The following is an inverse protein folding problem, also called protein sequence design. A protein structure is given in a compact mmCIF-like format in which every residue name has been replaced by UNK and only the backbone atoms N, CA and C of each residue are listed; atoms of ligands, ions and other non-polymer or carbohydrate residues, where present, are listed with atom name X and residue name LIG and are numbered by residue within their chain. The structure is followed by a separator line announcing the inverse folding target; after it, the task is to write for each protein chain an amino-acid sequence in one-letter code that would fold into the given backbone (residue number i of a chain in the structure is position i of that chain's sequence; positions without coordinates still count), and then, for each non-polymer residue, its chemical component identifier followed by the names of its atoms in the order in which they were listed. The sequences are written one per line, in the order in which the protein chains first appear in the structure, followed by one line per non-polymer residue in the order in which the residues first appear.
data_IF_855803227093
#
_entry.id   IF_855803227093
#
_cell.length_a   1.000
_cell.length_b   1.000
_cell.length_c   1.000
_cell.angle_alpha   90.00
_cell.angle_beta   90.00
_cell.angle_gamma   90.00
#
_symmetry.space_group_name_H-M   'P 1'
#
loop_
_entity.id
_entity.type
_entity.pdbx_description
1 polymer ?
#
# COMPACT_ATOMS: atom_id res chain seq x y z
N UNK A 1 4.93 -19.03 -3.67
CA UNK A 1 5.86 -18.33 -3.43
C UNK A 1 5.43 -16.19 -3.14
N UNK A 2 4.61 -15.24 -3.89
CA UNK A 2 4.60 -14.64 -3.86
C UNK A 2 2.92 -13.94 -2.96
N UNK A 3 2.13 -14.81 -2.92
CA UNK A 3 1.41 -15.28 -1.74
C UNK A 3 1.48 -15.05 -0.65
N UNK A 4 2.50 -15.66 -0.36
CA UNK A 4 3.07 -15.93 1.23
C UNK A 4 3.88 -14.57 1.42
N UNK A 5 4.49 -14.24 0.30
CA UNK A 5 5.57 -13.65 1.00
C UNK A 5 4.15 -11.59 0.69
N UNK A 6 3.23 -11.43 0.09
CA UNK A 6 2.47 -10.57 0.42
C UNK A 6 1.84 -10.74 1.73
N UNK A 7 1.43 -11.73 2.54
CA UNK A 7 0.68 -12.06 3.58
C UNK A 7 1.70 -11.54 4.68
N UNK A 8 2.90 -12.25 4.48
CA UNK A 8 3.91 -11.78 5.50
C UNK A 8 4.03 -10.48 5.58
N UNK A 9 4.17 -10.04 4.20
CA UNK A 9 4.06 -8.25 4.46
C UNK A 9 3.13 -7.55 5.09
N UNK A 10 1.92 -7.61 4.85
CA UNK A 10 0.77 -7.10 5.11
C UNK A 10 0.40 -6.90 6.95
N UNK A 11 0.68 -8.80 6.57
CA UNK A 11 0.46 -8.79 8.20
C UNK A 11 1.60 -8.12 9.25
N UNK A 12 3.13 -8.50 8.70
CA UNK A 12 3.77 -7.23 9.55
C UNK A 12 3.39 -5.80 9.55
N UNK A 13 2.77 -4.48 8.69
CA UNK A 13 2.56 -3.57 8.37
C UNK A 13 1.65 -3.87 9.35
N UNK A 14 0.10 -4.56 9.42
CA UNK A 14 -0.70 -4.25 10.71
C UNK A 14 -0.26 -4.40 11.88
N UNK A 15 0.57 -5.83 12.13
CA UNK A 15 1.25 -6.28 13.34
C UNK A 15 1.68 -4.14 14.73
N UNK A 16 2.22 -3.70 13.20
CA UNK A 16 3.33 -2.71 14.06
C UNK A 16 2.27 -1.40 14.02
N UNK A 17 1.21 -1.52 12.90
CA UNK A 17 0.15 -0.35 13.03
C UNK A 17 -0.59 -0.96 14.43
N UNK A 18 -0.80 -1.93 14.67
CA UNK A 18 -1.28 -2.34 15.94
C UNK A 18 -0.60 -1.80 17.07
N UNK A 19 0.67 -2.43 17.20
CA UNK A 19 1.56 -1.90 18.17
C UNK A 19 1.68 -0.40 18.73
N UNK A 20 2.07 0.23 17.41
CA UNK A 20 1.96 1.98 17.42
C UNK A 20 0.95 2.44 18.31
N UNK A 21 -0.43 1.99 18.07
CA UNK A 21 -1.45 2.53 18.70
C UNK A 21 -1.51 2.29 20.10
N UNK A 22 -1.16 0.54 20.48
CA UNK A 22 -1.56 -0.22 21.68
C UNK A 22 -0.74 0.40 22.65
N UNK A 23 0.50 0.46 22.09
CA UNK A 23 1.57 1.04 23.90
C UNK A 23 1.30 1.47 24.37
N UNK A 24 1.04 2.05 25.88
CA UNK A 24 0.36 2.34 26.67
C UNK A 24 1.68 3.44 26.76
N UNK A 25 1.52 4.54 27.01
CA UNK A 25 2.32 5.95 27.26
C UNK A 25 2.88 6.15 28.27
N UNK A 26 4.46 5.57 28.78
CA UNK A 26 4.82 5.76 29.76
C UNK A 26 4.99 7.51 30.24
N UNK A 27 4.10 7.70 31.74
CA UNK A 27 4.23 9.27 32.04
C UNK A 27 5.77 9.56 33.04
N UNK A 28 5.94 8.33 33.72
CA UNK A 28 7.16 8.10 34.54
C UNK A 28 8.15 8.34 33.76
N UNK A 29 8.96 7.78 32.99
CA UNK A 29 9.93 7.01 32.50
C UNK A 29 10.77 8.15 31.00
N UNK A 30 11.84 8.31 31.37
CA UNK A 30 12.48 9.39 30.57
C UNK A 30 13.09 8.98 29.85
N UNK A 31 12.94 7.06 28.89
CA UNK A 31 13.75 6.56 28.48
C UNK A 31 12.47 5.99 27.30
N UNK A 32 11.25 5.51 28.29
CA UNK A 32 10.40 4.80 27.42
C UNK A 32 9.05 5.71 26.96
N UNK A 33 8.50 5.48 25.86
CA UNK A 33 7.55 6.14 25.59
C UNK A 33 6.39 5.18 25.18
N UNK A 34 6.42 4.13 25.29
CA UNK A 34 5.54 2.91 25.31
C UNK A 34 5.75 1.36 25.80
N UNK A 35 4.55 0.99 26.55
CA UNK A 35 4.90 -0.14 26.52
C UNK A 35 3.51 -0.85 26.36
N UNK A 36 3.57 -2.37 26.24
CA UNK A 36 2.38 -3.21 26.37
C UNK A 36 3.35 -5.05 26.45
N UNK A 37 1.97 -5.52 26.32
CA UNK A 37 2.24 -6.83 26.33
C UNK A 37 1.58 -7.69 25.51
N UNK A 38 1.88 -8.85 24.96
CA UNK A 38 1.40 -9.97 24.26
C UNK A 38 1.80 -10.99 24.73
N UNK A 39 0.64 -11.87 24.24
CA UNK A 39 0.80 -13.22 24.71
C UNK A 39 0.37 -14.32 23.56
N UNK A 40 1.73 -14.85 23.23
CA UNK A 40 1.84 -16.11 22.37
C UNK A 40 2.24 -17.64 22.87
N UNK A 41 1.72 -18.56 22.52
CA UNK A 41 2.26 -19.89 22.93
C UNK A 41 2.48 -20.18 24.02
N UNK A 42 1.30 -19.30 25.12
CA UNK A 42 1.45 -19.76 26.69
C UNK A 42 2.88 -18.61 27.43
N UNK A 43 3.17 -18.27 26.51
CA UNK A 43 4.32 -16.84 27.08
C UNK A 43 3.71 -15.24 26.84
N UNK A 44 4.39 -14.47 27.96
CA UNK A 44 4.03 -12.90 28.04
C UNK A 44 5.16 -12.62 27.75
N UNK A 45 4.80 -11.71 26.71
CA UNK A 45 6.21 -10.72 25.95
C UNK A 45 6.23 -9.38 26.18
N UNK A 46 7.37 -9.12 26.73
CA UNK A 46 7.05 -7.50 27.19
C UNK A 46 7.02 -7.10 25.70
N UNK A 47 6.59 -6.12 25.22
CA UNK A 47 7.14 -4.66 24.23
C UNK A 47 7.63 -3.23 24.63
N UNK A 48 8.32 -2.77 24.56
CA UNK A 48 8.97 -1.51 24.99
C UNK A 48 8.83 -0.53 23.57
N UNK A 49 8.35 0.27 23.54
CA UNK A 49 8.96 1.51 22.28
C UNK A 49 10.29 2.62 23.22
N UNK A 50 10.76 2.40 23.01
CA UNK A 50 11.93 3.67 23.57
C UNK A 50 11.86 5.19 22.99
N UNK A 51 12.15 6.11 23.73
CA UNK A 51 12.38 7.94 23.39
C UNK A 51 13.84 7.85 22.69
N UNK A 52 14.65 7.15 23.23
CA UNK A 52 16.24 6.97 22.93
C UNK A 52 16.73 5.87 22.36
N UNK A 53 17.53 6.01 21.39
CA UNK A 53 18.35 4.64 20.67
C UNK A 53 18.50 4.45 22.04
N UNK A 54 18.49 2.48 21.73
CA UNK A 54 19.27 1.36 22.54
C UNK A 54 20.37 1.60 22.52
N UNK A 55 20.88 0.94 23.86
CA UNK A 55 22.47 0.82 23.50
C UNK A 55 22.93 0.01 22.42
N UNK A 56 24.39 0.08 22.28
CA UNK A 56 25.06 0.35 20.60
C UNK A 56 25.32 -1.21 20.41
N UNK A 57 25.29 -1.93 21.44
CA UNK A 57 25.33 -3.76 21.42
C UNK A 57 23.75 -4.03 20.70
N UNK A 58 22.90 -3.54 21.28
CA UNK A 58 21.58 -4.35 20.43
C UNK A 58 21.33 -3.74 19.30
N UNK A 59 21.85 -2.18 18.65
CA UNK A 59 21.58 -1.78 17.23
C UNK A 59 22.22 -3.02 16.28
N UNK A 60 23.83 -3.52 16.29
CA UNK A 60 24.38 -4.61 15.47
C UNK A 60 23.17 -5.40 15.30
N UNK A 61 22.41 -6.02 15.88
CA UNK A 61 21.83 -7.27 15.80
C UNK A 61 20.09 -6.65 15.74
N UNK A 62 19.82 -5.61 15.14
CA UNK A 62 18.70 -5.20 14.83
C UNK A 62 18.08 -5.98 13.57
N UNK A 63 16.62 -6.58 14.17
CA UNK A 63 16.20 -6.97 12.82
C UNK A 63 14.92 -6.25 12.03
N UNK A 64 15.68 -5.86 10.95
CA UNK A 64 14.63 -5.01 10.08
C UNK A 64 13.23 -5.50 8.97
N UNK A 65 12.69 -5.83 9.15
CA UNK A 65 11.58 -6.46 8.24
C UNK A 65 11.25 -5.65 6.92
N UNK A 66 12.38 -6.05 5.95
CA UNK A 66 12.04 -5.60 4.46
C UNK A 66 12.20 -6.72 3.27
N UNK A 67 12.60 -7.94 3.88
CA UNK A 67 12.45 -8.82 3.31
C UNK A 67 11.59 -9.32 2.32
N UNK A 68 10.26 -9.24 3.78
CA UNK A 68 9.21 -9.20 2.97
C UNK A 68 8.22 -8.99 1.99
N UNK A 69 8.75 -7.61 1.93
CA UNK A 69 8.53 -6.84 0.84
C UNK A 69 9.11 -7.01 -0.22
N UNK A 70 10.33 -6.98 -0.09
CA UNK A 70 11.16 -7.10 -1.39
C UNK A 70 11.18 -8.97 -1.96
N UNK A 71 10.82 -10.15 -1.57
CA UNK A 71 10.22 -10.62 -1.96
C UNK A 71 8.94 -11.13 -2.64
N UNK A 72 7.77 -10.06 -2.23
CA UNK A 72 6.89 -9.68 -2.74
C UNK A 72 6.91 -8.92 -4.03
N UNK A 73 7.44 -7.98 -4.19
CA UNK A 73 7.67 -7.19 -5.36
C UNK A 73 8.51 -8.02 -6.68
N UNK A 74 9.57 -8.79 -6.18
CA UNK A 74 10.38 -9.63 -6.71
C UNK A 74 9.39 -11.05 -7.40
N UNK A 75 8.71 -11.83 -6.92
CA UNK A 75 7.76 -12.51 -6.98
C UNK A 75 6.75 -12.29 -8.09
N UNK A 76 5.95 -11.02 -7.51
CA UNK A 76 5.16 -10.44 -8.41
C UNK A 76 5.76 -9.90 -9.68
N UNK A 77 6.36 -9.23 -9.82
CA UNK A 77 7.67 -8.85 -11.33
C UNK A 77 7.78 -10.82 -11.99
N UNK A 78 7.87 -11.46 -11.35
CA UNK A 78 8.38 -12.96 -12.22
C UNK A 78 6.77 -13.22 -12.73
N UNK A 79 5.44 -13.42 -11.50
CA UNK A 79 4.31 -13.82 -11.94
C UNK A 79 4.23 -12.83 -13.08
N UNK A 80 4.14 -11.48 -13.52
CA UNK A 80 3.65 -10.56 -14.21
C UNK A 80 4.08 -10.85 -15.35
N UNK A 81 5.90 -11.16 -15.40
CA UNK A 81 6.89 -11.67 -16.21
C UNK A 81 5.98 -13.34 -17.38
N UNK A 82 5.66 -13.74 -16.77
CA UNK A 82 5.54 -15.46 -16.72
C UNK A 82 3.89 -15.30 -17.19
N UNK A 83 3.37 -14.59 -16.88
CA UNK A 83 1.51 -15.00 -16.97
C UNK A 83 1.22 -14.18 -18.21
N UNK A 84 1.67 -12.61 -18.21
CA UNK A 84 1.26 -11.76 -18.62
C UNK A 84 2.58 -11.13 -20.08
N UNK A 85 3.04 -10.94 -19.33
CA UNK A 85 4.51 -10.52 -20.99
C UNK A 85 4.52 -11.34 -21.54
N UNK A 86 4.66 -12.58 -21.47
CA UNK A 86 5.31 -13.92 -22.37
C UNK A 86 3.98 -13.91 -23.09
N UNK A 87 2.45 -13.97 -22.24
CA UNK A 87 1.31 -13.97 -23.16
C UNK A 87 0.79 -12.49 -23.60
N UNK A 88 1.54 -11.40 -23.89
CA UNK A 88 1.12 -10.23 -23.95
C UNK A 88 -0.05 -10.06 -24.88
N UNK A 89 0.17 -10.90 -26.29
CA UNK A 89 -0.59 -10.72 -27.33
C UNK A 89 -2.12 -10.58 -27.49
N UNK A 90 -2.31 -12.15 -26.69
CA UNK A 90 -3.38 -12.56 -25.87
C UNK A 90 -4.58 -12.19 -24.53
N UNK A 91 -3.24 -11.85 -23.81
CA UNK A 91 -3.47 -11.26 -22.07
C UNK A 91 -3.65 -9.57 -21.86
N UNK A 92 -2.81 -8.87 -22.90
CA UNK A 92 -2.76 -7.25 -22.85
C UNK A 92 -3.35 -6.85 -23.85
N UNK A 93 -3.29 -7.05 -24.86
CA UNK A 93 -3.45 -6.10 -26.18
C UNK A 93 -4.74 -6.57 -26.37
N UNK A 94 -6.20 -5.50 -26.55
CA UNK A 94 -7.11 -5.79 -27.47
C UNK A 94 -7.49 -4.76 -27.89
N UNK A 95 -7.04 -5.45 -29.33
CA UNK A 95 -8.16 -4.78 -30.74
C UNK A 95 -8.73 -4.75 -31.24
N UNK A 96 -9.84 -4.57 -30.77
CA UNK A 96 -10.83 -3.68 -30.46
C UNK A 96 -11.03 -2.38 -29.72
N UNK A 97 -10.01 -2.03 -29.11
CA UNK A 97 -10.06 -0.56 -28.49
C UNK A 97 -8.30 -0.35 -29.41
N UNK A 98 -7.50 -0.68 -29.00
CA UNK A 98 -6.27 0.03 -29.69
C UNK A 98 -5.41 -1.11 -30.55
N UNK A 99 -5.29 -0.98 -31.50
CA UNK A 99 -4.72 -1.91 -32.27
C UNK A 99 -2.68 -1.85 -32.00
N UNK A 100 -2.28 -2.26 -31.12
CA UNK A 100 -0.67 -2.22 -30.86
C UNK A 100 -0.42 -3.70 -30.72
N UNK A 101 1.22 -3.45 -31.17
CA UNK A 101 1.99 -4.65 -30.92
C UNK A 101 2.20 -5.50 -29.44
N UNK A 102 2.65 -6.74 -29.58
CA UNK A 102 2.69 -7.13 -28.14
C UNK A 102 3.91 -6.13 -27.53
N UNK A 103 4.79 -6.00 -28.09
CA UNK A 103 6.11 -5.28 -27.34
C UNK A 103 5.74 -4.26 -26.98
N UNK A 104 5.15 -3.18 -27.64
CA UNK A 104 4.54 -1.92 -27.40
C UNK A 104 3.76 -2.21 -26.12
N UNK A 105 2.96 -3.03 -26.12
CA UNK A 105 1.78 -3.11 -24.99
C UNK A 105 2.94 -2.93 -23.46
N UNK A 106 3.48 -4.26 -23.23
CA UNK A 106 4.63 -4.67 -22.48
C UNK A 106 5.47 -3.28 -22.54
N UNK A 107 6.33 -2.31 -22.89
CA UNK A 107 7.03 -0.79 -22.77
C UNK A 107 5.89 -0.20 -22.49
N UNK A 108 4.69 0.22 -23.02
CA UNK A 108 3.52 1.05 -21.69
C UNK A 108 3.68 0.39 -20.64
N UNK A 109 3.28 -0.89 -20.02
CA UNK A 109 2.96 -1.39 -18.94
C UNK A 109 4.36 -1.42 -18.18
N UNK A 110 5.33 -1.06 -18.50
CA UNK A 110 6.43 -0.92 -17.89
C UNK A 110 6.75 0.48 -17.32
N UNK A 111 6.57 1.26 -18.57
CA UNK A 111 6.83 2.31 -18.87
C UNK A 111 6.02 3.23 -17.58
N UNK A 112 4.66 2.91 -17.44
CA UNK A 112 3.55 3.39 -16.76
C UNK A 112 4.32 3.15 -15.40
N UNK A 113 4.78 1.71 -14.79
CA UNK A 113 4.74 1.33 -13.41
C UNK A 113 5.99 2.69 -13.01
N UNK A 114 7.32 2.95 -13.59
CA UNK A 114 7.96 3.73 -13.44
C UNK A 114 7.34 5.28 -13.55
N UNK A 115 6.74 5.97 -14.11
CA UNK A 115 6.09 6.83 -14.07
C UNK A 115 5.22 7.22 -13.26
N UNK A 116 4.24 6.36 -12.93
CA UNK A 116 3.44 7.04 -11.69
C UNK A 116 4.22 6.46 -10.31
N UNK A 117 4.83 5.90 -10.48
CA UNK A 117 6.32 5.75 -9.13
C UNK A 117 7.12 7.21 -8.88
N UNK A 118 7.57 7.72 -10.30
CA UNK A 118 8.07 9.56 -10.30
C UNK A 118 6.97 10.11 -9.74
N UNK A 119 5.65 10.21 -9.97
CA UNK A 119 4.81 11.36 -10.34
C UNK A 119 4.22 11.11 -8.69
N UNK A 120 4.35 9.69 -8.03
CA UNK A 120 3.63 9.67 -6.48
C UNK A 120 5.10 10.34 -5.80
N UNK A 121 6.35 10.16 -6.17
CA UNK A 121 7.31 10.51 -5.29
C UNK A 121 7.11 11.72 -5.26
N UNK A 122 7.76 12.79 -6.57
CA UNK A 122 7.16 13.93 -6.86
C UNK A 122 6.47 14.41 -5.58
N UNK A 123 4.86 14.11 -5.83
CA UNK A 123 4.26 14.42 -5.08
C UNK A 123 4.18 14.25 -3.56
N UNK A 124 4.86 13.54 -3.23
CA UNK A 124 4.95 13.27 -1.56
C UNK A 124 6.01 13.98 -1.23
N UNK A 125 7.23 14.64 -2.11
CA UNK A 125 8.15 15.70 -1.74
C UNK A 125 7.68 17.24 -2.01
N UNK A 126 6.31 17.38 -2.78
CA UNK A 126 6.62 18.98 -3.02
C UNK A 126 5.50 19.35 -1.54
N UNK A 127 5.43 20.62 -1.98
CA UNK A 127 4.58 21.26 -0.59
C UNK A 127 3.09 20.77 -0.43
N UNK A 128 2.08 20.36 -1.71
CA UNK A 128 1.11 19.77 -1.44
C UNK A 128 0.79 18.75 -0.04
N UNK A 129 1.92 17.84 -0.47
CA UNK A 129 1.55 17.02 1.33
C UNK A 129 1.56 17.60 2.63
N UNK A 130 1.77 19.13 2.56
CA UNK A 130 1.40 20.09 3.75
C UNK A 130 -0.10 19.65 3.37
N UNK A 131 -0.80 19.98 2.97
CA UNK A 131 -2.14 20.03 2.27
C UNK A 131 -2.71 18.47 2.54
N UNK A 132 -3.88 18.10 3.18
CA UNK A 132 -4.12 16.33 2.87
C UNK A 132 -5.14 16.05 2.27
N UNK A 133 -5.70 17.32 2.51
CA UNK A 133 -7.06 17.19 1.67
C UNK A 133 -6.90 17.14 0.24
N UNK A 134 -6.18 18.22 -0.25
CA UNK A 134 -5.57 18.66 -1.58
C UNK A 134 -4.82 17.28 -2.22
N UNK A 135 -3.57 17.06 -1.42
CA UNK A 135 -2.68 15.37 -1.57
C UNK A 135 -4.01 14.08 -1.97
N UNK A 136 -4.90 14.11 -1.15
CA UNK A 136 -6.19 13.16 -1.21
C UNK A 136 -6.67 13.50 -2.87
N UNK A 137 -7.43 14.34 -2.87
CA UNK A 137 -8.31 14.70 -4.29
C UNK A 137 -6.95 14.54 -5.20
N UNK A 138 -5.62 14.69 -5.17
CA UNK A 138 -4.51 14.52 -6.31
C UNK A 138 -4.47 13.26 -6.67
N UNK A 139 -4.10 12.75 -5.34
CA UNK A 139 -3.96 10.44 -5.57
C UNK A 139 -5.31 10.76 -6.25
N UNK A 140 -6.28 10.62 -5.33
CA UNK A 140 -7.70 9.90 -6.05
C UNK A 140 -8.37 10.46 -7.68
N UNK A 141 -7.72 11.65 -7.81
CA UNK A 141 -8.11 11.99 -9.58
C UNK A 141 -6.97 11.28 -10.49
N UNK A 142 -5.80 11.16 -9.96
CA UNK A 142 -5.07 10.34 -10.73
C UNK A 142 -5.38 9.14 -10.94
N UNK A 143 -6.03 8.01 -9.83
CA UNK A 143 -6.38 6.98 -9.78
C UNK A 143 -7.23 6.94 -11.03
N UNK A 144 -8.49 7.63 -10.73
CA UNK A 144 -9.63 7.90 -11.40
C UNK A 144 -9.29 8.28 -13.05
N UNK A 145 -8.22 8.97 -13.55
CA UNK A 145 -7.76 9.16 -14.84
C UNK A 145 -7.24 7.55 -15.01
N UNK A 146 -6.13 7.31 -14.33
CA UNK A 146 -4.65 6.29 -14.66
C UNK A 146 -6.02 5.08 -14.87
N UNK A 147 -7.01 4.76 -13.89
CA UNK A 147 -8.54 3.50 -14.29
C UNK A 147 -9.02 3.32 -15.10
N UNK A 148 -9.01 4.85 -15.65
CA UNK A 148 -9.90 4.80 -16.93
C UNK A 148 -9.01 4.74 -18.15
N UNK A 149 -7.71 5.28 -18.62
CA UNK A 149 -7.18 5.97 -19.51
C UNK A 149 -6.23 4.19 -19.85
N UNK A 150 -6.02 3.20 -18.82
CA UNK A 150 -5.61 2.33 -19.05
C UNK A 150 -6.56 1.27 -19.69
N UNK A 151 -8.07 1.45 -19.39
CA UNK A 151 -9.05 0.55 -20.40
C UNK A 151 -9.28 0.87 -21.65
N UNK A 152 -8.44 2.49 -22.46
CA UNK A 152 -8.24 2.06 -23.78
C UNK A 152 -7.17 1.78 -24.52
N UNK A 153 -6.08 1.19 -23.44
CA UNK A 153 -4.67 0.32 -23.90
C UNK A 153 -5.12 -1.11 -23.95
N UNK A 154 -5.44 -1.44 -22.93
CA UNK A 154 -5.34 -3.10 -22.83
C UNK A 154 -6.75 -3.99 -22.12
N UNK A 155 -6.43 -4.93 -22.58
CA UNK A 155 -8.12 -5.81 -22.60
C UNK A 155 -7.99 -5.52 -21.27
N UNK A 156 -9.76 -5.72 -20.44
CA UNK A 156 -10.39 -5.74 -19.35
C UNK A 156 -9.67 -5.98 -18.14
N UNK A 157 -8.98 -7.16 -18.04
CA UNK A 157 -8.44 -7.48 -16.83
C UNK A 157 -6.82 -7.41 -16.95
N UNK A 158 -6.36 -6.74 -18.02
CA UNK A 158 -5.20 -6.28 -17.54
C UNK A 158 -5.16 -5.06 -17.44
N UNK A 159 -5.45 -4.04 -17.86
CA UNK A 159 -6.19 -2.93 -17.71
C UNK A 159 -6.37 -2.97 -15.38
N UNK A 160 -7.55 -3.33 -15.31
CA UNK A 160 -7.90 -3.52 -13.73
C UNK A 160 -6.33 -3.90 -12.81
N UNK A 161 -5.69 -5.14 -13.19
CA UNK A 161 -4.63 -5.53 -12.55
C UNK A 161 -3.42 -4.32 -12.96
N UNK A 162 -2.93 -3.28 -13.66
CA UNK A 162 -2.47 -2.92 -13.95
C UNK A 162 -2.43 -1.66 -13.07
N UNK A 163 -3.47 -1.05 -12.44
CA UNK A 163 -3.73 -0.15 -11.65
C UNK A 163 -3.09 -0.80 -10.05
N UNK A 164 -3.52 -2.12 -9.70
CA UNK A 164 -2.88 -2.62 -8.65
C UNK A 164 -1.02 -2.83 -8.54
N UNK A 165 -0.48 -3.30 -10.10
CA UNK A 165 0.84 -3.25 -9.83
C UNK A 165 1.59 -1.85 -9.92
N UNK A 166 0.57 -0.43 -10.56
CA UNK A 166 0.94 0.77 -9.54
C UNK A 166 1.17 0.89 -8.28
N UNK A 167 0.18 0.54 -7.92
CA UNK A 167 -0.30 0.42 -6.06
C UNK A 167 1.03 -0.36 -5.42
N UNK A 168 0.90 -1.66 -5.94
CA UNK A 168 2.14 -2.23 -5.23
C UNK A 168 3.42 -1.64 -5.62
N UNK A 169 3.54 -1.18 -6.66
CA UNK A 169 5.13 -0.58 -6.98
C UNK A 169 5.42 0.72 -6.37
N UNK A 170 4.34 1.36 -5.95
CA UNK A 170 4.36 2.52 -5.33
C UNK A 170 4.66 2.46 -3.90
N UNK A 171 3.92 1.16 -3.41
CA UNK A 171 4.21 0.61 -2.16
C UNK A 171 5.40 0.29 -1.83
N UNK A 172 5.88 -0.18 -2.65
CA UNK A 172 7.26 -1.45 -2.44
C UNK A 172 8.37 -0.07 -2.61
N UNK A 173 8.44 0.89 -3.44
CA UNK A 173 9.27 2.39 -3.66
C UNK A 173 9.11 2.62 -2.71
N UNK A 174 7.96 3.47 -1.68
CA UNK A 174 8.18 3.71 -0.78
C UNK A 174 9.20 2.95 0.12
N UNK A 175 8.76 1.45 0.18
CA UNK A 175 10.00 0.77 1.31
C UNK A 175 11.46 0.72 0.70
N UNK A 176 11.79 0.64 -0.39
CA UNK A 176 12.81 0.62 -0.70
C UNK A 176 13.48 1.90 -0.82
N UNK A 177 13.12 2.92 -1.75
CA UNK A 177 14.07 4.38 -1.65
C UNK A 177 13.73 5.12 -0.42
N UNK A 178 12.55 4.79 0.36
CA UNK A 178 13.10 6.22 1.71
C UNK A 178 12.51 5.30 2.77
N UNK A 179 11.56 4.31 3.12
CA UNK A 179 11.20 3.94 4.74
C UNK A 179 12.65 3.12 5.17
N UNK A 180 13.25 2.37 4.33
CA UNK A 180 14.58 1.58 4.61
C UNK A 180 15.99 2.15 4.77
N UNK A 181 15.95 2.89 3.41
CA UNK A 181 17.51 3.76 3.96
C UNK A 181 17.00 4.58 5.04
N UNK A 182 16.08 5.53 5.40
CA UNK A 182 15.86 6.54 6.33
C UNK A 182 16.18 5.76 7.66
N UNK A 183 15.50 4.25 7.85
CA UNK A 183 15.71 3.50 9.33
C UNK A 183 17.42 3.26 8.83
N UNK A 184 17.85 2.98 7.94
CA UNK A 184 19.16 2.36 8.75
C UNK A 184 20.30 3.90 8.21
N UNK A 185 20.21 4.59 7.91
CA UNK A 185 20.65 6.45 8.31
C UNK A 185 20.08 6.16 9.77
N UNK A 186 19.26 6.60 9.94
CA UNK A 186 18.72 6.77 11.97
C UNK A 186 19.65 5.83 12.88
N UNK A 187 19.98 4.52 12.56
CA UNK A 187 20.80 3.34 13.16
C UNK A 187 21.84 3.92 12.80
N UNK A 188 23.06 4.39 11.87
CA UNK A 188 24.36 4.70 11.61
C UNK A 188 24.18 5.91 12.44
N UNK A 189 22.80 6.79 12.40
CA UNK A 189 23.70 7.99 13.31
C UNK A 189 23.26 8.03 14.72
N UNK A 190 22.59 6.78 15.39
CA UNK A 190 22.71 6.13 16.32
C UNK A 190 23.97 5.49 17.00
N UNK A 191 24.71 4.81 16.13
CA UNK A 191 25.90 3.94 16.24
C UNK A 191 27.26 5.33 16.79
N UNK A 192 27.06 6.08 15.51
CA UNK A 192 28.37 7.00 16.24
C UNK A 192 27.39 8.24 16.80
N UNK A 193 27.01 8.13 17.49
CA UNK A 193 26.27 8.86 18.96
C UNK A 193 25.43 10.33 18.31
N UNK A 194 25.15 10.42 17.27
CA UNK A 194 25.16 11.52 16.89
C UNK A 194 23.33 11.92 16.85
N UNK A 195 23.36 13.22 16.88
CA UNK A 195 21.96 13.81 16.49
C UNK A 195 21.22 12.75 15.34
N UNK A 196 19.84 12.44 16.12
CA UNK A 196 19.10 11.99 14.72
C UNK A 196 18.63 12.87 14.22
N UNK A 197 17.99 13.13 12.79
CA UNK A 197 17.25 13.41 12.23
C UNK A 197 15.88 13.68 12.30
N UNK A 198 14.79 14.18 12.95
CA UNK A 198 13.35 13.61 12.89
C UNK A 198 12.53 13.93 11.09
N UNK A 199 13.07 14.14 10.80
CA UNK A 199 12.30 14.42 9.30
C UNK A 199 12.53 13.18 8.47
N UNK A 200 13.93 12.31 8.86
CA UNK A 200 14.23 11.06 8.26
C UNK A 200 12.96 9.66 8.78
N UNK A 201 12.07 9.95 10.19
CA UNK A 201 11.45 9.12 11.08
C UNK A 201 10.07 9.92 10.57
N UNK A 202 9.67 11.02 10.13
CA UNK A 202 8.63 11.51 9.59
C UNK A 202 8.47 11.55 8.43
N UNK A 203 9.10 11.51 7.08
CA UNK A 203 9.21 10.73 6.12
C UNK A 203 9.36 9.39 5.65
N UNK A 204 9.20 8.11 6.89
CA UNK A 204 9.50 7.26 6.44
C UNK A 204 8.14 6.94 6.98
N UNK A 205 7.43 6.74 8.26
CA UNK A 205 6.23 7.45 8.64
C UNK A 205 5.18 7.74 7.73
N UNK A 206 5.25 8.41 6.89
CA UNK A 206 4.43 9.19 5.63
C UNK A 206 4.10 8.20 5.00
N UNK A 207 5.16 7.82 4.49
CA UNK A 207 5.18 6.67 3.17
C UNK A 207 4.72 5.37 3.85
N UNK A 208 4.75 4.75 5.18
CA UNK A 208 4.28 3.96 5.63
C UNK A 208 2.62 3.98 5.64
N UNK A 209 2.09 5.01 6.48
CA UNK A 209 0.99 5.80 6.10
C UNK A 209 -0.06 4.80 5.09
N UNK A 210 0.64 6.01 3.67
CA UNK A 210 0.10 5.91 2.56
C UNK A 210 0.05 4.05 2.49
N UNK A 211 1.41 3.28 2.39
CA UNK A 211 0.98 1.42 2.41
C UNK A 211 0.39 0.87 2.84
N UNK A 212 -0.38 1.64 3.87
CA UNK A 212 -1.12 1.10 4.84
C UNK A 212 -2.40 1.38 4.24
N UNK A 213 -2.83 2.83 3.54
CA UNK A 213 -4.13 2.69 3.08
C UNK A 213 -4.19 2.12 1.06
N UNK A 214 -3.60 1.75 1.03
CA UNK A 214 -3.12 1.06 -0.58
C UNK A 214 -3.70 -0.28 0.00
N UNK A 215 -3.63 -0.91 0.47
CA UNK A 215 -3.40 -2.03 0.93
C UNK A 215 -4.92 -2.72 0.64
N UNK A 216 -5.87 -2.06 1.24
CA UNK A 216 -6.66 -2.69 1.04
C UNK A 216 -7.35 -2.99 -0.69
N UNK A 217 -7.12 -2.23 -1.04
CA UNK A 217 -7.46 -1.84 -3.05
C UNK A 217 -6.48 -2.70 -3.42
N UNK A 218 -5.09 -2.87 -3.10
CA UNK A 218 -4.11 -4.17 -3.55
C UNK A 218 -4.72 -5.44 -3.60
N UNK A 219 -4.78 -5.62 -2.12
CA UNK A 219 -5.18 -6.88 -1.95
C UNK A 219 -6.53 -7.70 -2.59
N UNK A 220 -7.79 -6.49 -2.83
CA UNK A 220 -8.95 -6.26 -3.79
C UNK A 220 -8.71 -6.67 -5.40
N UNK A 221 -7.70 -5.92 -6.02
CA UNK A 221 -7.22 -5.85 -7.01
C UNK A 221 -6.40 -7.28 -7.16
N UNK A 222 -5.85 -8.17 -6.55
CA UNK A 222 -5.16 -8.85 -6.67
C UNK A 222 -6.01 -10.44 -6.33
N UNK A 223 -7.09 -10.17 -5.63
CA UNK A 223 -8.20 -11.04 -5.96
C UNK A 223 -9.16 -10.98 -6.95
N UNK A 224 -9.07 -9.95 -7.84
CA UNK A 224 -10.04 -9.32 -8.92
C UNK A 224 -10.47 -10.28 -9.94
N UNK A 225 -9.11 -11.65 -10.44
CA UNK A 225 -9.34 -12.78 -11.13
C UNK A 225 -10.82 -13.31 -10.79
N UNK A 226 -11.32 -13.26 -9.35
CA UNK A 226 -12.74 -14.58 -9.31
C UNK A 226 -13.35 -13.97 -8.94
N UNK A 227 -13.28 -12.48 -9.84
CA UNK A 227 -14.84 -11.51 -10.03
C UNK A 227 -15.45 -10.90 -11.41
N UNK A 228 -15.34 -12.20 -12.22
CA UNK A 228 -14.81 -11.63 -13.59
C UNK A 228 -15.85 -11.21 -14.07
N UNK A 229 -17.26 -10.66 -13.46
CA UNK A 229 -18.12 -10.03 -13.35
C UNK A 229 -18.54 -8.52 -13.25
N UNK A 230 -16.88 -7.82 -12.18
CA UNK A 230 -16.93 -6.34 -11.92
C UNK A 230 -15.73 -6.49 -13.11
N UNK A 231 -14.08 -6.82 -13.51
CA UNK A 231 -13.65 -6.93 -14.11
C UNK A 231 -13.62 -6.44 -15.64
N UNK A 232 -14.68 -7.22 -16.01
CA UNK A 232 -15.33 -7.24 -17.45
C UNK A 232 -16.59 -5.95 -17.61
N UNK A 233 -16.68 -5.74 -16.58
CA UNK A 233 -17.92 -5.04 -16.42
C UNK A 233 -17.81 -3.24 -17.59
N UNK A 234 -18.89 -3.10 -18.11
CA UNK A 234 -18.43 -1.93 -18.61
C UNK A 234 -18.13 -0.93 -17.89
N UNK A 235 -18.23 -0.69 -16.96
CA UNK A 235 -17.83 0.31 -16.17
C UNK A 235 -16.45 0.19 -15.11
N UNK A 236 -15.78 -0.77 -15.86
CA UNK A 236 -14.77 -1.28 -14.41
C UNK A 236 -13.60 -0.35 -14.08
N UNK A 237 -13.56 0.58 -14.39
CA UNK A 237 -12.38 1.63 -13.94
C UNK A 237 -13.01 2.70 -13.33
N UNK A 238 -14.65 3.09 -13.28
CA UNK A 238 -15.24 3.44 -12.26
C UNK A 238 -15.72 2.50 -10.61
N UNK A 239 -16.34 1.63 -11.33
CA UNK A 239 -16.23 0.92 -10.01
C UNK A 239 -14.96 0.19 -9.18
N UNK A 240 -13.64 -0.05 -10.02
CA UNK A 240 -12.40 0.00 -9.37
C UNK A 240 -12.25 1.44 -8.38
N UNK A 241 -12.95 2.36 -8.73
CA UNK A 241 -12.65 3.96 -8.39
C UNK A 241 -13.61 3.65 -7.21
N UNK A 242 -14.81 3.46 -7.35
CA UNK A 242 -15.83 3.66 -6.32
C UNK A 242 -15.30 2.50 -5.29
N UNK A 243 -14.65 1.00 -5.37
CA UNK A 243 -13.98 0.69 -4.57
C UNK A 243 -12.30 1.14 -3.59
N UNK A 244 -12.04 2.09 -4.36
CA UNK A 244 -10.75 2.80 -4.44
C UNK A 244 -11.44 3.78 -2.46
N UNK A 245 -11.76 4.40 -2.96
CA UNK A 245 -12.72 5.26 -1.55
C UNK A 245 -13.28 4.40 -0.89
N UNK A 246 -14.37 3.25 -0.64
CA UNK A 246 -15.00 2.06 -0.25
C UNK A 246 -13.27 2.14 0.97
N UNK A 247 -12.89 1.48 0.36
CA UNK A 247 -11.41 0.69 0.84
C UNK A 247 -11.13 1.77 1.83
N UNK A 248 -10.57 2.88 1.45
CA UNK A 248 -9.81 3.54 1.89
C UNK A 248 -10.72 4.12 3.34
N UNK A 249 -12.13 4.59 2.84
CA UNK A 249 -12.83 4.89 4.27
C UNK A 249 -12.71 3.66 5.10
N UNK A 250 -12.67 2.43 5.14
CA UNK A 250 -13.09 1.35 5.62
C UNK A 250 -11.53 1.44 6.63
N UNK A 251 -10.64 1.53 5.72
CA UNK A 251 -9.15 1.40 6.60
C UNK A 251 -9.11 2.81 7.17
N UNK A 252 -9.71 3.80 6.84
CA UNK A 252 -9.08 5.27 7.55
C UNK A 252 -9.92 4.74 9.55
N UNK A 253 -11.23 4.30 9.15
CA UNK A 253 -12.16 3.72 10.31
C UNK A 253 -10.94 2.58 11.20
N UNK A 254 -10.32 1.84 10.96
CA UNK A 254 -9.31 1.31 11.49
C UNK A 254 -8.34 1.73 12.43
N UNK A 255 -7.53 2.49 11.31
CA UNK A 255 -6.80 3.58 11.94
C UNK A 255 -6.93 4.85 13.12
N UNK A 256 -8.39 5.47 12.76
CA UNK A 256 -8.92 5.91 14.04
C UNK A 256 -8.89 4.71 15.26
N UNK A 257 -9.96 4.03 15.42
CA UNK A 257 -9.65 2.98 16.06
C UNK A 257 -8.42 2.67 16.99
N UNK A 258 -7.32 2.70 15.76
CA UNK A 258 -6.57 1.86 16.56
C UNK A 258 -6.02 3.10 17.53
N UNK A 259 -6.33 4.60 17.29
CA UNK A 259 -5.91 5.80 18.27
C UNK A 259 -6.77 5.90 18.79
N UNK A 260 -7.71 4.92 19.35
CA UNK A 260 -8.53 5.19 20.50
C UNK A 260 -9.58 6.14 20.11
N UNK A 261 -9.91 6.82 18.99
CA UNK A 261 -10.90 7.63 17.92
C UNK A 261 -12.15 6.41 17.77
N UNK A 262 -13.26 6.64 18.40
CA UNK A 262 -14.23 5.50 18.11
C UNK A 262 -15.19 6.50 17.12
N UNK A 263 -15.22 6.22 15.96
CA UNK A 263 -16.57 7.07 15.00
C UNK A 263 -17.14 5.72 14.27
N UNK A 264 -18.25 5.03 14.84
CA UNK A 264 -19.17 4.06 14.12
C UNK A 264 -19.22 4.29 12.93
N UNK A 265 -19.85 5.75 12.72
CA UNK A 265 -20.47 6.02 11.02
C UNK A 265 -19.76 5.82 10.19
N UNK A 266 -18.63 6.35 10.16
CA UNK A 266 -17.22 5.93 8.96
C UNK A 266 -17.43 4.37 8.76
N UNK A 267 -17.42 3.61 9.56
CA UNK A 267 -17.61 2.10 9.30
C UNK A 267 -19.22 1.82 8.52
N UNK A 268 -20.35 2.42 8.96
CA UNK A 268 -21.76 1.74 8.54
C UNK A 268 -21.74 2.52 7.35
N UNK A 269 -21.04 3.94 6.54
CA UNK A 269 -20.95 4.64 5.69
C UNK A 269 -20.17 3.29 4.67
N UNK A 270 -19.25 3.45 4.99
CA UNK A 270 -18.23 2.34 4.28
C UNK A 270 -19.06 0.69 3.51
N UNK A 271 -19.81 0.79 4.51
CA UNK A 271 -21.13 -0.96 4.55
C UNK A 271 -21.77 -0.60 3.77
N UNK A 272 -22.87 0.69 3.79
CA UNK A 272 -23.69 1.12 3.17
C UNK A 272 -23.23 1.34 1.69
N UNK A 273 -22.28 1.95 1.60
CA UNK A 273 -21.15 1.99 0.05
C UNK A 273 -21.52 0.98 -0.85
N UNK A 274 -20.40 0.21 0.08
CA UNK A 274 -20.32 -1.20 -0.56
C UNK A 274 -21.44 -2.21 -0.80
N UNK A 275 -22.39 -2.50 0.33
CA UNK A 275 -23.73 -2.93 -0.20
C UNK A 275 -24.33 -2.11 -1.65
N UNK A 276 -24.41 -0.60 -1.45
CA UNK A 276 -25.25 -0.58 -2.84
C UNK A 276 -24.63 -0.51 -4.00
N UNK A 277 -22.88 0.11 -4.07
CA UNK A 277 -22.06 -0.53 -5.21
C UNK A 277 -22.34 -1.97 -5.51
N UNK A 278 -22.82 -2.92 -4.68
CA UNK A 278 -22.63 -4.61 -5.03
C UNK A 278 -23.93 -4.72 -5.88
N UNK A 279 -24.96 -3.51 -5.40
CA UNK A 279 -26.29 -3.48 -5.54
C UNK A 279 -26.52 -2.76 -7.33
N UNK A 280 -25.68 -2.13 -7.22
CA UNK A 280 -25.30 -1.19 -8.58
C UNK A 280 -24.83 -2.73 -9.97
N UNK A 281 -23.88 -3.32 -9.57
CA UNK A 281 -23.37 -3.99 -10.09
C UNK A 281 -24.14 -5.19 -10.62
N UNK A 282 -25.58 -5.74 -9.47
CA UNK A 282 -25.71 -7.14 -10.08
C UNK A 282 -26.96 -6.02 -11.18
N UNK A 283 -27.80 -4.99 -10.55
CA UNK A 283 -28.47 -4.37 -11.44
C UNK A 283 -28.03 -3.88 -12.80
N UNK A 284 -26.82 -3.48 -13.03
CA UNK A 284 -26.84 -2.97 -14.34
C UNK A 284 -25.31 -4.09 -14.88
N UNK A 285 -25.84 -5.55 -14.89
CA UNK A 285 -24.88 -6.40 -15.21
C UNK A 285 -24.90 -6.76 -16.66
N UNK A 286 -23.58 -6.61 -17.20
CA UNK A 286 -23.15 -6.60 -18.62
C UNK A 286 -23.91 -7.58 -19.60
#
# INVERSE_FOLDING_TARGET
GHVLFAILWVGNSFLFNYLDNKLNKSISSSTIDGEGYLMHSGYFYKLTRLKKSPPTNYLKNLVIFKWQSYLTFVTGILLLFVIYYYNSGILMVNKKVLEISPVYAVLISILSLFFYWLVYDFLCKSSLIKNNVLFIIITFSLLLLTSFGLTKIFTPKFAFLSVGLILGTNMFGNVFTVIIPNQMNIIKSSLKNKKIDSSLSLAAKQRSIHNNYSTFLVLFIMLSGHYSFIVYHKYNWLILFAFAIILATARHYFNLRGRKIINNSILIISIIAFIFLAFLIFVFKP
#
